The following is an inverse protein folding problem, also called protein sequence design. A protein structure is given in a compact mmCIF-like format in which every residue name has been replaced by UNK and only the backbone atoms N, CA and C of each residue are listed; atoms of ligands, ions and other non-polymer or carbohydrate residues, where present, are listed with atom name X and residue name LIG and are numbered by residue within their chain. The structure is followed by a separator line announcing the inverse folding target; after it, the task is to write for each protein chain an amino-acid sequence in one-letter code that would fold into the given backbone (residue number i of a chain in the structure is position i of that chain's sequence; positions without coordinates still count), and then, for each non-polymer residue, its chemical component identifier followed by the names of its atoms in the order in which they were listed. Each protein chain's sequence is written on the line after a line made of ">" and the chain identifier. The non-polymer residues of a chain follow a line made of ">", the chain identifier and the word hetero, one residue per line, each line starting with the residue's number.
data_IF_081696759026
#
_entry.id   IF_081696759026
#
_cell.length_a   1.000
_cell.length_b   1.000
_cell.length_c   1.000
_cell.angle_alpha   90.00
_cell.angle_beta   90.00
_cell.angle_gamma   90.00
#
_symmetry.space_group_name_H-M   'P 1'
#
loop_
_entity.id
_entity.type
_entity.pdbx_description
1 polymer ?
#
# COMPACT_ATOMS: atom_id res chain seq x y z
N UNK A 1 54.12 -23.32 10.43
CA UNK A 1 53.16 -22.36 10.06
C UNK A 1 51.61 -22.30 10.98
N UNK A 2 51.54 -21.18 10.64
CA UNK A 2 49.81 -21.24 11.64
C UNK A 2 50.01 -18.94 10.69
N UNK A 3 49.36 -18.62 9.66
CA UNK A 3 48.59 -17.03 10.19
C UNK A 3 47.27 -17.35 9.17
N UNK A 4 46.44 -17.02 9.56
CA UNK A 4 45.56 -16.36 9.64
C UNK A 4 45.44 -15.02 9.22
N UNK A 5 44.28 -14.49 8.54
CA UNK A 5 44.06 -12.56 8.87
C UNK A 5 45.15 -11.90 7.46
N UNK A 6 44.17 -11.22 6.56
CA UNK A 6 43.44 -9.63 6.93
C UNK A 6 42.89 -9.48 5.21
N UNK A 7 41.61 -8.99 5.23
CA UNK A 7 40.69 -7.72 5.19
C UNK A 7 41.68 -7.12 4.20
N UNK A 8 40.25 -6.56 3.24
CA UNK A 8 39.79 -5.70 3.13
C UNK A 8 40.03 -4.70 1.81
N UNK A 9 38.94 -4.19 1.71
CA UNK A 9 38.49 -2.93 0.07
C UNK A 9 38.19 -4.01 -1.27
N UNK A 10 36.94 -3.55 -1.72
CA UNK A 10 36.97 -4.02 -3.40
C UNK A 10 35.54 -2.70 -3.41
N UNK A 11 36.74 -1.42 -3.95
CA UNK A 11 36.19 -0.38 -4.51
C UNK A 11 35.42 -0.85 -5.86
N UNK A 12 34.56 -0.38 -5.99
CA UNK A 12 33.82 -1.35 -7.43
C UNK A 12 33.77 -0.37 -8.46
N UNK A 13 34.81 -0.39 -9.52
CA UNK A 13 34.82 -0.10 -10.89
C UNK A 13 34.22 -1.20 -11.39
N UNK A 14 32.86 -0.85 -12.75
CA UNK A 14 32.18 -1.89 -13.37
C UNK A 14 33.13 -2.90 -13.82
N UNK A 15 33.01 -3.56 -13.71
CA UNK A 15 34.11 -4.99 -14.27
C UNK A 15 33.62 -5.14 -15.90
N UNK A 16 34.39 -5.08 -16.81
CA UNK A 16 34.40 -5.19 -18.06
C UNK A 16 34.12 -6.70 -18.48
N UNK A 17 33.06 -6.84 -18.62
CA UNK A 17 32.37 -8.51 -19.14
C UNK A 17 33.02 -9.16 -20.30
N UNK A 18 33.79 -8.62 -20.97
CA UNK A 18 34.93 -9.22 -22.02
C UNK A 18 34.44 -9.56 -23.16
N UNK A 19 33.07 -9.16 -23.29
CA UNK A 19 32.54 -9.48 -24.41
C UNK A 19 32.16 -8.48 -25.42
N UNK A 20 32.49 -7.19 -25.60
CA UNK A 20 32.96 -6.53 -26.65
C UNK A 20 34.41 -5.37 -26.17
N UNK A 21 34.30 -4.59 -27.63
CA UNK A 21 35.65 -3.78 -27.14
C UNK A 21 34.90 -2.80 -27.02
N UNK A 22 36.27 -1.93 -25.85
CA UNK A 22 36.12 -0.71 -24.97
C UNK A 22 35.59 0.40 -26.54
N UNK A 23 34.55 1.48 -26.67
CA UNK A 23 34.43 2.21 -27.44
C UNK A 23 35.57 3.20 -27.54
N UNK A 24 35.63 4.20 -29.33
CA UNK A 24 36.58 4.95 -28.58
C UNK A 24 36.49 6.17 -27.72
N UNK A 25 36.93 6.93 -27.62
CA UNK A 25 37.00 7.89 -26.28
C UNK A 25 35.97 8.69 -26.92
N UNK A 26 36.10 9.55 -27.91
CA UNK A 26 35.48 10.32 -28.71
C UNK A 26 33.56 9.61 -28.42
N UNK A 27 33.24 8.37 -28.79
CA UNK A 27 31.69 8.15 -28.66
C UNK A 27 31.73 8.28 -27.21
N UNK A 28 32.69 7.35 -26.71
CA UNK A 28 32.12 7.38 -25.17
C UNK A 28 31.33 8.72 -24.39
N UNK A 29 32.42 9.80 -24.95
CA UNK A 29 32.27 10.91 -23.64
C UNK A 29 30.89 11.90 -24.38
N UNK A 30 30.75 11.45 -25.98
CA UNK A 30 29.67 11.96 -26.45
C UNK A 30 28.16 11.45 -25.92
N UNK A 31 28.24 10.42 -25.40
CA UNK A 31 27.05 8.86 -25.02
C UNK A 31 26.95 9.39 -23.49
N UNK A 32 27.81 9.99 -22.36
CA UNK A 32 28.13 10.63 -21.59
C UNK A 32 27.52 11.32 -21.29
N UNK A 33 27.93 12.77 -22.27
CA UNK A 33 27.16 13.82 -22.08
C UNK A 33 25.63 13.72 -22.66
N UNK A 34 24.95 13.15 -23.62
CA UNK A 34 23.99 12.51 -23.42
C UNK A 34 22.94 12.30 -22.66
N UNK A 35 23.62 11.16 -21.46
CA UNK A 35 22.97 10.84 -20.48
C UNK A 35 22.88 12.30 -19.40
N UNK A 36 24.24 12.48 -19.16
CA UNK A 36 23.78 13.77 -17.83
C UNK A 36 22.94 14.97 -18.51
N UNK A 37 22.42 15.05 -19.85
CA UNK A 37 21.42 16.20 -20.27
C UNK A 37 20.29 15.10 -19.97
N UNK A 38 19.70 13.84 -20.37
CA UNK A 38 19.05 13.45 -19.96
C UNK A 38 18.60 13.20 -18.69
N UNK A 39 19.53 13.14 -17.79
CA UNK A 39 19.47 12.92 -16.24
C UNK A 39 18.96 14.25 -15.66
N UNK A 40 19.36 15.30 -16.24
CA UNK A 40 18.94 16.95 -15.85
C UNK A 40 17.46 16.90 -16.06
N UNK A 41 17.14 16.11 -17.08
CA UNK A 41 15.81 16.34 -17.29
C UNK A 41 14.73 15.11 -16.69
N UNK A 42 15.47 14.55 -15.76
CA UNK A 42 15.03 13.25 -14.97
C UNK A 42 14.70 11.88 -15.80
N UNK A 43 15.18 12.09 -16.70
CA UNK A 43 15.14 11.08 -17.83
C UNK A 43 16.33 9.91 -17.55
N UNK A 44 16.47 8.71 -17.00
CA UNK A 44 17.31 8.05 -17.14
C UNK A 44 17.31 6.47 -17.71
N UNK A 45 18.42 6.48 -18.77
CA UNK A 45 18.83 5.72 -19.82
C UNK A 45 19.92 4.58 -19.42
N UNK A 46 19.94 3.32 -19.05
CA UNK A 46 20.67 2.54 -18.70
C UNK A 46 20.62 1.58 -20.10
N UNK A 47 22.16 1.54 -20.52
CA UNK A 47 22.65 0.34 -21.40
C UNK A 47 22.74 -1.18 -20.80
N UNK A 48 22.40 -2.39 -20.73
CA UNK A 48 22.89 -3.47 -20.57
C UNK A 48 23.54 -4.25 -21.50
N UNK A 49 24.93 -4.80 -21.77
CA UNK A 49 24.48 -6.16 -22.94
C UNK A 49 24.88 -7.46 -22.33
N UNK A 50 23.96 -8.23 -23.32
CA UNK A 50 24.19 -9.29 -22.94
C UNK A 50 24.35 -10.47 -24.34
N UNK A 51 24.81 -11.63 -23.68
CA UNK A 51 25.73 -12.87 -24.77
C UNK A 51 24.73 -12.89 -25.99
N UNK A 52 23.30 -12.76 -25.75
CA UNK A 52 22.53 -12.90 -26.97
C UNK A 52 21.23 -11.91 -27.24
N UNK A 53 21.86 -10.72 -26.54
CA UNK A 53 20.85 -9.36 -27.57
C UNK A 53 21.78 -8.21 -26.36
N UNK A 54 20.55 -7.14 -26.43
CA UNK A 54 20.87 -5.98 -25.38
C UNK A 54 19.64 -5.75 -24.76
N UNK A 55 20.10 -4.40 -23.40
CA UNK A 55 18.54 -4.08 -22.97
C UNK A 55 18.47 -2.84 -22.94
N UNK A 56 17.73 -1.52 -23.16
CA UNK A 56 17.42 -0.52 -22.79
C UNK A 56 17.07 -0.16 -21.63
N UNK A 57 16.95 0.16 -20.32
CA UNK A 57 16.17 0.57 -19.33
C UNK A 57 15.73 1.60 -19.44
N UNK A 58 14.83 1.90 -19.50
CA UNK A 58 13.73 3.91 -19.50
C UNK A 58 13.08 3.74 -17.92
N UNK A 59 13.45 5.16 -17.27
CA UNK A 59 12.44 5.65 -16.52
C UNK A 59 11.28 6.00 -17.15
N UNK A 60 10.16 6.25 -16.49
CA UNK A 60 8.92 6.75 -17.21
C UNK A 60 9.03 8.05 -17.84
N UNK A 61 9.78 9.35 -17.22
CA UNK A 61 10.92 10.46 -18.12
C UNK A 61 11.51 9.90 -19.19
N UNK A 62 12.11 9.18 -19.13
CA UNK A 62 12.86 8.68 -20.39
C UNK A 62 11.61 7.71 -21.40
N UNK A 63 10.68 7.22 -21.10
CA UNK A 63 9.74 6.77 -22.40
C UNK A 63 8.92 7.68 -22.63
N UNK A 64 8.53 9.12 -22.10
CA UNK A 64 7.87 9.79 -22.30
C UNK A 64 9.15 10.58 -23.10
N UNK A 65 9.74 11.39 -23.16
CA UNK A 65 10.67 11.69 -24.15
C UNK A 65 11.42 10.76 -25.37
N UNK A 66 11.10 9.48 -24.97
CA UNK A 66 11.36 8.59 -26.20
C UNK A 66 10.30 8.96 -27.25
N UNK A 67 8.95 9.01 -26.69
CA UNK A 67 7.44 8.73 -27.25
C UNK A 67 7.72 10.13 -28.32
N UNK A 68 7.77 10.93 -27.89
CA UNK A 68 7.93 12.80 -28.12
C UNK A 68 9.06 12.36 -29.58
N UNK A 69 10.40 12.20 -29.12
CA UNK A 69 11.03 12.13 -30.18
C UNK A 69 10.31 11.20 -31.16
N UNK A 70 9.69 10.11 -31.37
CA UNK A 70 9.20 9.41 -32.30
C UNK A 70 8.06 10.09 -32.92
N UNK A 71 7.32 10.80 -31.94
CA UNK A 71 5.87 11.52 -33.05
C UNK A 71 6.80 12.54 -33.88
N UNK A 72 8.12 12.83 -33.45
CA UNK A 72 8.33 14.48 -34.35
C UNK A 72 9.02 13.39 -35.61
N UNK A 73 9.75 12.18 -35.34
CA UNK A 73 10.33 11.52 -36.33
C UNK A 73 9.19 11.26 -37.17
N UNK A 74 8.22 10.64 -36.56
CA UNK A 74 6.88 10.13 -37.74
C UNK A 74 6.31 11.15 -38.58
N UNK A 75 6.24 12.25 -37.76
CA UNK A 75 5.63 13.62 -38.59
C UNK A 75 6.83 14.00 -39.93
N UNK A 76 8.22 14.29 -39.18
CA UNK A 76 8.95 14.24 -40.93
C UNK A 76 9.19 13.46 -41.77
N UNK A 77 9.35 12.29 -40.77
CA UNK A 77 9.18 11.10 -42.38
C UNK A 77 7.73 10.71 -43.05
N UNK A 78 6.62 11.46 -42.56
CA UNK A 78 5.51 11.37 -42.70
C UNK A 78 5.27 12.60 -44.48
N UNK A 79 6.31 13.34 -44.17
CA UNK A 79 6.25 14.15 -45.22
C UNK A 79 7.29 14.30 -46.10
N UNK A 80 8.30 13.55 -45.72
CA UNK A 80 9.26 13.40 -46.76
C UNK A 80 9.27 11.84 -47.49
N UNK A 81 8.73 11.47 -46.88
CA UNK A 81 8.60 10.05 -47.69
C UNK A 81 7.17 9.98 -48.92
N UNK A 82 7.29 9.23 -49.94
CA UNK A 82 6.14 9.16 -51.23
C UNK A 82 5.31 8.08 -50.53
N UNK A 83 4.13 8.03 -51.09
CA UNK A 83 2.83 6.96 -50.18
C UNK A 83 3.33 5.63 -51.39
N UNK A 84 3.03 4.19 -50.86
CA UNK A 84 2.26 3.76 -49.66
C UNK A 84 3.60 3.64 -48.32
N UNK A 85 4.84 4.27 -48.64
CA UNK A 85 5.66 3.99 -47.68
C UNK A 85 5.71 5.15 -46.02
N UNK A 86 4.67 6.28 -46.58
CA UNK A 86 4.77 7.45 -45.47
C UNK A 86 3.41 6.56 -44.73
N UNK A 87 2.38 6.06 -45.20
CA UNK A 87 1.63 5.75 -44.48
C UNK A 87 1.54 4.42 -43.15
N UNK A 88 2.74 3.53 -44.17
CA UNK A 88 3.37 2.49 -43.33
C UNK A 88 4.27 2.77 -42.30
N UNK A 89 5.35 4.00 -42.28
CA UNK A 89 5.93 4.32 -41.22
C UNK A 89 5.46 4.75 -40.57
N UNK A 90 4.33 5.52 -40.59
CA UNK A 90 3.86 6.30 -39.43
C UNK A 90 2.43 5.47 -38.61
N UNK A 91 1.74 4.48 -39.11
CA UNK A 91 1.25 3.23 -38.49
C UNK A 91 2.26 2.54 -38.13
N UNK A 92 3.35 2.14 -38.62
CA UNK A 92 4.60 1.19 -37.66
C UNK A 92 4.31 1.86 -36.03
N UNK A 93 5.22 3.47 -36.34
CA UNK A 93 5.37 4.24 -34.97
C UNK A 93 4.75 4.38 -34.43
N UNK A 94 3.30 4.44 -35.08
CA UNK A 94 2.17 4.52 -33.82
C UNK A 94 1.52 2.93 -33.36
N UNK A 95 1.38 2.52 -33.72
CA UNK A 95 2.06 0.78 -33.06
C UNK A 95 3.21 0.90 -32.23
N UNK A 96 3.97 1.01 -32.08
CA UNK A 96 4.96 0.67 -31.68
C UNK A 96 4.64 1.48 -30.58
N UNK A 97 4.37 2.89 -30.51
CA UNK A 97 4.12 4.10 -29.49
C UNK A 97 2.87 3.28 -28.30
N UNK A 98 1.81 2.89 -28.86
CA UNK A 98 0.60 2.41 -28.07
C UNK A 98 1.23 0.61 -27.41
N UNK A 99 1.97 0.20 -27.82
CA UNK A 99 2.48 -0.92 -27.26
C UNK A 99 3.77 -0.12 -25.95
N UNK A 100 4.37 0.49 -26.67
CA UNK A 100 5.21 0.93 -25.18
C UNK A 100 4.69 1.64 -24.18
N UNK A 101 3.53 2.57 -24.53
CA UNK A 101 2.70 2.92 -23.47
C UNK A 101 1.53 2.16 -22.97
N UNK A 102 1.15 0.84 -23.07
CA UNK A 102 0.41 0.20 -22.84
C UNK A 102 1.30 -1.17 -21.64
N UNK A 103 2.50 -0.90 -22.03
CA UNK A 103 3.57 -1.98 -21.54
C UNK A 103 4.31 -0.69 -20.01
N UNK A 104 4.42 0.72 -20.23
CA UNK A 104 5.56 1.46 -19.01
C UNK A 104 4.23 1.73 -17.91
N UNK A 105 3.25 2.18 -18.99
CA UNK A 105 2.10 2.07 -17.58
C UNK A 105 2.22 3.11 -15.89
N UNK A 106 3.18 4.21 -16.43
CA UNK A 106 3.31 4.82 -15.42
C UNK A 106 5.31 4.81 -14.90
N UNK A 107 5.75 3.84 -15.10
CA UNK A 107 6.73 3.21 -14.24
C UNK A 107 8.46 3.20 -15.14
N UNK A 108 7.87 3.61 -16.57
CA UNK A 108 8.96 2.91 -17.73
C UNK A 108 8.47 2.21 -18.20
N UNK A 109 10.09 1.10 -18.51
CA UNK A 109 10.14 -0.06 -19.76
C UNK A 109 11.40 -0.86 -19.68
N UNK A 110 11.82 -1.90 -19.75
CA UNK A 110 13.08 -2.21 -20.87
C UNK A 110 13.12 -2.46 -21.96
N UNK A 111 13.13 -1.85 -23.43
CA UNK A 111 13.31 -2.32 -24.33
C UNK A 111 14.60 -3.55 -24.58
N UNK A 112 13.91 -4.65 -25.44
CA UNK A 112 14.82 -6.21 -25.38
C UNK A 112 15.04 -6.03 -26.92
N UNK A 113 16.42 -6.26 -27.63
CA UNK A 113 16.33 -6.47 -28.45
C UNK A 113 17.63 -7.78 -28.22
N UNK A 114 17.36 -8.65 -29.25
CA UNK A 114 18.48 -9.71 -29.79
C UNK A 114 19.42 -9.10 -30.75
N UNK A 115 20.74 -9.66 -31.04
CA UNK A 115 21.48 -9.08 -31.75
C UNK A 115 21.46 -9.06 -33.19
N UNK A 116 20.83 -10.56 -33.84
CA UNK A 116 20.04 -10.45 -34.72
C UNK A 116 18.67 -9.89 -35.37
N UNK A 117 18.49 -8.70 -34.06
CA UNK A 117 17.25 -7.76 -34.97
C UNK A 117 17.52 -6.83 -33.76
N UNK A 118 18.59 -6.04 -34.06
CA UNK A 118 18.66 -4.94 -32.55
C UNK A 118 17.99 -3.77 -32.83
N UNK A 119 17.06 -3.80 -33.82
CA UNK A 119 15.88 -2.97 -33.85
C UNK A 119 14.51 -3.37 -33.34
N UNK A 120 14.09 -4.68 -32.84
CA UNK A 120 13.36 -4.79 -32.67
C UNK A 120 12.53 -4.68 -31.35
N UNK A 121 13.57 -4.19 -30.06
CA UNK A 121 13.03 -3.11 -28.59
C UNK A 121 11.86 -3.44 -28.19
N UNK A 122 11.78 -4.95 -27.96
CA UNK A 122 10.08 -4.83 -27.72
C UNK A 122 10.27 -4.58 -26.43
N UNK A 123 9.34 -3.72 -25.87
CA UNK A 123 8.73 -2.94 -24.41
C UNK A 123 8.75 -4.57 -23.67
N UNK A 124 9.37 -4.37 -22.78
CA UNK A 124 8.67 -5.27 -21.51
C UNK A 124 8.97 -4.48 -19.85
N UNK A 125 7.45 -4.30 -19.55
CA UNK A 125 7.42 -3.60 -18.17
C UNK A 125 8.41 -3.66 -17.33
N UNK A 126 9.46 -2.42 -16.62
CA UNK A 126 9.87 -3.04 -15.50
C UNK A 126 8.57 -2.59 -13.86
N UNK A 127 7.15 -3.31 -14.42
CA UNK A 127 6.34 -2.82 -13.51
C UNK A 127 6.72 -3.62 -12.22
N UNK A 128 6.71 -2.92 -11.35
CA UNK A 128 6.68 -3.45 -9.85
C UNK A 128 6.35 -5.11 -9.54
N UNK A 129 6.99 -6.57 -9.75
CA UNK A 129 6.65 -7.04 -8.96
C UNK A 129 5.74 -7.26 -7.81
N UNK A 130 4.89 -8.29 -7.44
CA UNK A 130 4.30 -8.29 -6.26
C UNK A 130 4.86 -7.64 -4.93
N UNK A 131 4.88 -6.92 -3.89
CA UNK A 131 5.71 -6.46 -3.02
C UNK A 131 4.69 -7.09 -2.06
N UNK A 132 5.05 -8.47 -1.53
CA UNK A 132 4.36 -8.93 -0.83
C UNK A 132 4.60 -8.59 0.66
N UNK A 133 5.63 -7.58 1.03
CA UNK A 133 6.21 -6.90 2.01
C UNK A 133 5.29 -6.21 2.76
N UNK A 134 5.00 -6.38 4.33
CA UNK A 134 4.08 -5.56 5.13
C UNK A 134 5.61 -4.16 5.09
N UNK A 135 4.96 -2.60 5.01
CA UNK A 135 5.42 -1.74 5.13
C UNK A 135 5.08 -0.66 6.41
N UNK A 136 5.49 0.47 6.71
CA UNK A 136 5.08 1.20 7.58
C UNK A 136 5.91 2.59 8.00
N UNK A 137 4.75 3.01 8.25
CA UNK A 137 4.89 5.26 7.87
C UNK A 137 4.16 5.38 9.10
N UNK A 138 4.89 6.35 9.99
CA UNK A 138 4.69 7.13 11.22
C UNK A 138 3.99 8.66 10.50
N UNK A 139 2.61 9.43 11.35
CA UNK A 139 2.50 10.75 11.39
C UNK A 139 2.97 11.01 12.91
N UNK A 140 4.26 11.78 13.25
CA UNK A 140 4.51 12.58 13.93
C UNK A 140 4.77 14.20 14.18
N UNK A 141 4.70 14.10 15.47
CA UNK A 141 5.20 15.97 15.58
C UNK A 141 6.68 16.19 15.48
N UNK A 142 6.99 16.86 14.37
CA UNK A 142 8.47 17.36 13.78
C UNK A 142 8.88 18.05 15.69
N UNK A 143 9.86 17.52 15.62
CA UNK A 143 10.75 18.11 16.85
C UNK A 143 11.09 19.97 17.12
N UNK A 144 11.59 19.79 15.69
CA UNK A 144 12.47 21.26 15.05
C UNK A 144 11.25 22.23 14.38
N UNK A 145 10.60 21.61 13.73
CA UNK A 145 9.78 22.38 13.31
C UNK A 145 8.06 22.78 14.26
N UNK A 146 7.76 21.55 14.60
CA UNK A 146 6.29 21.30 15.38
C UNK A 146 5.40 21.42 15.04
N UNK A 147 5.58 21.36 13.09
CA UNK A 147 4.58 20.61 12.39
C UNK A 147 4.40 19.28 12.48
N UNK A 148 3.01 18.37 12.44
CA UNK A 148 2.97 17.06 11.80
C UNK A 148 3.82 17.06 10.70
N UNK A 149 4.40 15.77 10.41
CA UNK A 149 5.04 15.08 9.50
C UNK A 149 4.89 13.70 9.10
N UNK A 150 4.50 13.11 8.19
CA UNK A 150 5.11 11.74 7.70
C UNK A 150 6.43 11.23 7.32
N UNK A 151 6.60 10.40 8.23
CA UNK A 151 8.50 9.82 8.02
C UNK A 151 8.42 8.74 6.76
N UNK A 152 9.31 8.33 5.78
CA UNK A 152 9.56 7.73 4.96
C UNK A 152 9.24 6.33 5.14
N UNK A 153 8.85 6.11 4.20
CA UNK A 153 7.96 4.54 4.03
C UNK A 153 9.30 3.34 4.14
N UNK A 154 8.89 2.59 5.28
CA UNK A 154 9.79 1.68 5.87
C UNK A 154 9.61 0.32 5.68
N UNK A 155 10.39 -0.38 5.13
CA UNK A 155 9.82 -2.14 4.81
C UNK A 155 9.83 -2.71 6.62
N UNK A 156 9.15 -3.44 6.36
CA UNK A 156 9.18 -4.22 7.43
C UNK A 156 9.45 -5.89 7.34
N UNK A 157 10.98 -6.23 7.54
CA UNK A 157 11.66 -7.13 6.74
C UNK A 157 11.14 -8.72 7.74
N UNK A 158 10.93 -9.63 6.67
CA UNK A 158 10.70 -10.94 6.66
C UNK A 158 9.13 -10.98 7.11
N UNK A 159 7.90 -9.84 6.86
CA UNK A 159 6.94 -9.93 6.94
C UNK A 159 5.86 -10.08 5.99
N UNK A 160 5.61 -10.84 5.15
CA UNK A 160 4.98 -10.81 4.35
C UNK A 160 3.28 -11.03 4.12
N UNK A 161 2.22 -10.55 3.40
CA UNK A 161 1.10 -10.48 3.55
C UNK A 161 0.52 -10.53 1.73
N UNK A 162 -0.89 -11.52 1.74
CA UNK A 162 -1.49 -11.06 0.72
C UNK A 162 -3.18 -10.34 1.02
N UNK A 163 -3.60 -9.80 2.10
CA UNK A 163 -3.99 -9.09 2.49
C UNK A 163 -3.91 -7.70 3.92
N UNK A 164 -5.08 -7.26 4.08
CA UNK A 164 -4.84 -6.21 4.68
C UNK A 164 -4.51 -6.30 6.30
N UNK A 165 -3.19 -6.00 6.85
CA UNK A 165 -3.03 -6.41 8.09
C UNK A 165 -4.39 -5.85 9.24
N UNK A 166 -3.55 -6.06 10.41
CA UNK A 166 -4.19 -5.66 11.97
C UNK A 166 -3.32 -5.54 12.71
N UNK A 167 -3.87 -3.95 13.31
CA UNK A 167 -2.81 -3.83 14.35
C UNK A 167 -3.60 -3.26 15.41
N UNK A 168 -3.20 -3.63 17.09
CA UNK A 168 -3.46 -3.09 18.30
C UNK A 168 -2.26 -2.53 19.01
N UNK A 169 -2.59 -1.85 20.01
CA UNK A 169 -1.91 -1.48 21.45
C UNK A 169 -1.84 -2.48 22.44
N UNK A 170 -1.78 -3.08 22.74
CA UNK A 170 -1.73 -4.50 23.82
C UNK A 170 -0.73 -4.22 24.99
N UNK A 171 -1.26 -4.17 26.45
CA UNK A 171 -0.35 -3.82 27.55
C UNK A 171 1.41 -3.32 26.93
N UNK A 172 0.78 -1.88 26.30
CA UNK A 172 2.56 -1.77 26.10
C UNK A 172 2.73 -1.69 24.73
N UNK A 173 2.64 -2.53 24.20
CA UNK A 173 3.39 -3.44 22.96
C UNK A 173 2.27 -3.34 21.61
N UNK A 174 2.71 -2.84 20.84
CA UNK A 174 2.62 -3.06 19.56
C UNK A 174 2.30 -4.54 19.00
N UNK A 175 0.90 -4.63 18.51
CA UNK A 175 0.83 -6.38 18.17
C UNK A 175 0.12 -5.85 16.95
N UNK A 176 1.16 -7.13 15.80
CA UNK A 176 0.47 -7.08 14.41
C UNK A 176 -0.10 -8.63 14.33
N UNK A 177 -1.32 -8.50 13.38
CA UNK A 177 -1.70 -9.70 12.94
C UNK A 177 -1.99 -9.36 11.61
N UNK A 178 -1.28 -10.59 10.66
CA UNK A 178 -1.33 -10.51 9.17
C UNK A 178 -1.60 -11.73 8.69
N UNK A 179 -2.48 -11.80 7.59
CA UNK A 179 -2.36 -13.32 6.50
C UNK A 179 -1.06 -13.65 6.01
N UNK A 180 -0.39 -14.62 5.87
CA UNK A 180 0.63 -14.89 5.12
C UNK A 180 0.19 -14.96 3.79
N UNK A 181 1.57 -14.79 2.98
CA UNK A 181 1.38 -14.19 1.54
C UNK A 181 1.37 -15.89 0.71
N UNK A 182 2.08 -16.16 1.17
CA UNK A 182 2.06 -18.00 0.18
C UNK A 182 1.27 -18.59 0.98
N UNK A 183 0.60 -18.56 1.76
CA UNK A 183 -0.07 -19.59 2.81
C UNK A 183 -2.06 -18.73 3.35
N UNK A 184 -2.64 -19.45 3.20
CA UNK A 184 -3.83 -18.44 4.70
C UNK A 184 -3.91 -18.42 5.96
N UNK A 185 -2.60 -18.81 6.16
CA UNK A 185 -2.33 -18.88 7.86
C UNK A 185 -2.56 -17.28 8.43
N UNK A 186 -2.80 -17.15 9.20
CA UNK A 186 -2.21 -15.73 10.70
C UNK A 186 -1.09 -16.18 10.63
N UNK A 187 -0.60 -14.97 10.99
CA UNK A 187 1.33 -14.43 11.43
C UNK A 187 0.82 -13.65 12.42
N UNK A 188 1.57 -13.74 13.03
CA UNK A 188 1.30 -12.42 14.22
C UNK A 188 2.95 -12.15 15.23
N UNK A 189 3.07 -11.03 14.95
CA UNK A 189 4.50 -10.31 15.95
C UNK A 189 4.40 -9.16 16.97
N UNK A 190 5.19 -8.77 18.18
CA UNK A 190 4.85 -8.39 18.97
C UNK A 190 6.33 -7.07 18.89
N UNK A 191 5.65 -6.15 19.16
CA UNK A 191 7.12 -4.76 19.16
C UNK A 191 7.19 -4.96 21.08
N UNK A 192 7.93 -4.94 21.27
CA UNK A 192 8.63 -4.68 22.11
C UNK A 192 9.75 -3.43 22.87
N UNK A 193 9.85 -2.02 23.11
CA UNK A 193 11.15 -1.26 23.19
C UNK A 193 12.10 -1.68 23.42
N UNK A 194 12.73 -2.83 24.75
CA UNK A 194 13.52 -3.24 25.00
C UNK A 194 14.06 -4.50 24.07
N UNK A 195 13.13 -5.02 23.44
CA UNK A 195 13.54 -6.37 22.91
C UNK A 195 12.89 -6.00 21.41
N UNK A 196 12.52 -4.97 20.42
CA UNK A 196 12.66 -4.88 19.26
C UNK A 196 11.05 -5.91 18.77
N UNK A 197 10.68 -5.85 17.57
CA UNK A 197 10.14 -7.35 17.14
C UNK A 197 10.54 -8.05 17.68
N UNK A 198 9.71 -9.04 18.50
CA UNK A 198 9.28 -10.58 18.41
C UNK A 198 9.20 -11.03 16.67
N UNK A 199 9.86 -12.43 17.06
CA UNK A 199 9.97 -13.75 15.60
C UNK A 199 7.97 -13.60 15.34
N UNK A 200 8.46 -13.40 14.06
CA UNK A 200 6.94 -13.70 13.21
C UNK A 200 6.56 -15.31 13.70
N UNK A 201 5.83 -15.32 14.38
CA UNK A 201 4.67 -16.43 14.41
C UNK A 201 3.71 -17.22 14.15
N UNK A 202 3.90 -18.30 13.64
CA UNK A 202 2.40 -18.90 12.92
C UNK A 202 1.30 -18.91 13.97
N UNK A 203 0.25 -18.42 13.91
CA UNK A 203 -1.06 -18.93 14.72
C UNK A 203 -1.81 -19.25 14.64
N UNK A 204 -0.84 -20.74 15.08
CA UNK A 204 -1.64 -21.95 14.72
C UNK A 204 -3.05 -22.66 14.82
N UNK A 205 -3.07 -23.25 13.88
CA UNK A 205 -4.87 -23.39 13.65
C UNK A 205 -5.82 -22.35 13.13
N UNK A 206 -5.35 -21.01 12.89
CA UNK A 206 -6.08 -19.90 12.93
C UNK A 206 -5.53 -19.72 11.14
N UNK A 207 -6.39 -19.44 10.64
CA UNK A 207 -6.24 -19.20 8.70
C UNK A 207 -7.20 -18.33 8.40
N UNK A 208 -6.90 -17.59 7.45
CA UNK A 208 -8.11 -16.57 6.88
C UNK A 208 -7.40 -15.90 5.48
N UNK A 209 -8.93 -16.09 4.42
CA UNK A 209 -8.63 -16.42 3.25
C UNK A 209 -9.13 -14.32 2.93
N UNK A 210 -8.47 -13.65 4.03
CA UNK A 210 -9.02 -12.34 4.41
C UNK A 210 -8.15 -11.85 5.32
N UNK A 211 -7.70 -10.13 5.99
CA UNK A 211 -7.04 -9.55 6.67
C UNK A 211 -8.02 -9.79 7.93
N UNK A 212 -7.60 -10.30 9.45
CA UNK A 212 -7.80 -9.84 10.38
C UNK A 212 -8.91 -8.18 11.12
N UNK A 213 -9.07 -8.57 12.17
CA UNK A 213 -9.16 -7.46 13.32
C UNK A 213 -8.73 -7.32 14.49
N UNK A 214 -8.35 -6.43 14.67
CA UNK A 214 -8.14 -6.34 16.31
C UNK A 214 -8.54 -5.06 17.45
N UNK A 215 -9.00 -5.53 18.54
CA UNK A 215 -9.30 -4.43 19.31
C UNK A 215 -8.88 -5.10 21.05
N UNK A 216 -8.82 -4.41 21.62
CA UNK A 216 -8.36 -4.55 23.04
C UNK A 216 -10.20 -4.14 23.75
N UNK A 217 -10.37 -5.13 24.55
CA UNK A 217 -11.54 -5.49 25.27
C UNK A 217 -11.33 -6.88 26.49
N UNK A 218 -12.04 -5.89 27.61
CA UNK A 218 -12.00 -6.71 28.86
C UNK A 218 -10.73 -7.28 29.29
N UNK A 219 -9.84 -6.82 29.37
CA UNK A 219 -8.46 -6.73 29.22
C UNK A 219 -8.00 -8.21 28.96
N UNK A 220 -8.04 -8.34 27.67
CA UNK A 220 -7.94 -9.14 26.34
C UNK A 220 -7.60 -8.18 24.68
N UNK A 221 -6.80 -8.77 24.57
CA UNK A 221 -6.78 -8.32 22.71
C UNK A 221 -7.60 -9.35 21.84
N UNK A 222 -8.41 -9.03 21.36
CA UNK A 222 -9.43 -9.98 20.69
C UNK A 222 -9.18 -9.76 18.93
N UNK A 223 -9.03 -10.68 18.72
CA UNK A 223 -8.79 -11.23 17.05
C UNK A 223 -10.04 -11.48 16.07
N UNK A 224 -10.69 -11.28 15.38
CA UNK A 224 -11.80 -11.50 14.44
C UNK A 224 -11.50 -11.78 13.16
N UNK A 225 -11.73 -12.93 12.23
CA UNK A 225 -11.00 -13.50 10.85
C UNK A 225 -12.30 -14.01 10.41
N UNK A 226 -11.90 -13.76 9.01
CA UNK A 226 -13.08 -15.18 8.04
C UNK A 226 -12.31 -16.11 8.51
N UNK A 227 -12.74 -17.74 8.00
CA UNK A 227 -12.23 -18.71 7.48
C UNK A 227 -11.75 -18.46 6.40
N UNK A 228 -10.90 -19.69 6.31
CA UNK A 228 -9.81 -20.02 4.67
C UNK A 228 -10.42 -20.36 3.69
N UNK A 229 -10.34 -20.57 2.43
CA UNK A 229 -10.64 -21.24 1.09
C UNK A 229 -11.97 -20.64 0.92
N UNK A 230 -13.12 -21.53 1.01
CA UNK A 230 -14.47 -21.32 0.60
C UNK A 230 -15.35 -21.19 2.36
N UNK A 231 -14.51 -21.69 3.48
CA UNK A 231 -15.12 -21.09 4.94
C UNK A 231 -15.43 -19.50 4.41
N UNK A 232 -16.79 -19.20 4.75
CA UNK A 232 -17.18 -17.59 5.08
C UNK A 232 -17.49 -17.46 6.71
N UNK A 233 -17.54 -18.37 7.52
CA UNK A 233 -18.01 -18.15 8.99
C UNK A 233 -16.65 -17.00 9.34
N UNK A 234 -17.43 -15.90 10.38
CA UNK A 234 -16.21 -15.73 11.28
C UNK A 234 -15.68 -16.44 12.11
N UNK A 235 -15.13 -15.97 13.19
CA UNK A 235 -13.31 -16.63 13.57
C UNK A 235 -13.35 -15.83 14.95
N UNK A 236 -13.53 -16.14 16.56
CA UNK A 236 -12.75 -15.22 17.12
C UNK A 236 -12.03 -16.04 18.41
N UNK A 237 -10.83 -15.48 18.61
CA UNK A 237 -9.66 -15.68 19.59
C UNK A 237 -9.42 -14.78 20.60
N UNK A 238 -8.58 -14.69 21.51
CA UNK A 238 -8.33 -13.69 22.77
C UNK A 238 -6.97 -14.29 22.91
N UNK A 239 -5.78 -12.99 22.89
CA UNK A 239 -4.77 -13.04 23.55
C UNK A 239 -4.33 -12.29 25.19
N UNK A 240 -4.66 -12.80 26.16
CA UNK A 240 -4.31 -12.58 27.54
C UNK A 240 -3.16 -12.07 27.96
N UNK A 241 -2.15 -11.73 27.03
CA UNK A 241 -0.41 -11.41 27.41
C UNK A 241 0.36 -12.21 27.57
N UNK A 242 -0.11 -14.07 27.64
CA UNK A 242 0.78 -15.16 27.85
C UNK A 242 0.74 -15.53 26.36
N UNK A 243 -0.92 -16.04 25.80
CA UNK A 243 -1.07 -16.93 25.08
C UNK A 243 -2.27 -16.51 24.19
N UNK A 244 -2.93 -17.05 23.10
CA UNK A 244 -4.15 -16.86 22.48
C UNK A 244 -4.67 -18.49 23.13
N UNK A 245 -5.89 -18.02 22.78
CA UNK A 245 -7.53 -19.04 23.07
C UNK A 245 -7.27 -19.92 21.63
N UNK A 246 -7.47 -21.29 22.47
CA UNK A 246 -8.19 -21.62 21.06
C UNK A 246 -9.56 -20.90 20.00
N UNK A 247 -9.34 -21.30 18.80
CA UNK A 247 -10.17 -20.59 18.08
C UNK A 247 -11.23 -21.13 18.00
N UNK A 248 -12.80 -20.23 18.33
CA UNK A 248 -14.31 -20.44 18.30
C UNK A 248 -14.73 -19.42 17.14
N UNK A 249 -15.95 -20.22 16.57
CA UNK A 249 -16.64 -19.91 15.46
C UNK A 249 -17.52 -19.07 16.16
N UNK A 250 -17.75 -17.41 15.46
CA UNK A 250 -18.59 -16.74 16.28
C UNK A 250 -19.89 -16.86 15.16
N UNK A 251 -20.53 -17.15 16.21
CA UNK A 251 -22.11 -18.32 16.21
C UNK A 251 -21.86 -18.34 14.56
N UNK A 252 -23.40 -17.64 14.20
CA UNK A 252 -23.63 -18.04 12.66
C UNK A 252 -23.49 -16.84 12.09
N UNK A 253 -22.06 -16.14 12.30
CA UNK A 253 -21.42 -14.96 11.41
C UNK A 253 -20.65 -15.58 10.29
N UNK A 254 -20.84 -14.89 9.16
CA UNK A 254 -20.05 -14.90 8.06
C UNK A 254 -20.37 -13.89 7.17
N UNK A 255 -18.94 -13.61 6.85
CA UNK A 255 -18.42 -12.88 5.42
C UNK A 255 -17.75 -13.18 4.65
N UNK A 256 -18.12 -12.27 3.64
CA UNK A 256 -16.69 -13.08 2.33
C UNK A 256 -15.09 -11.43 2.24
N UNK A 257 -15.18 -10.99 3.31
CA UNK A 257 -14.24 -9.88 3.41
C UNK A 257 -13.28 -9.90 4.97
N UNK A 258 -12.78 -9.25 5.23
CA UNK A 258 -12.33 -9.08 6.50
C UNK A 258 -13.14 -8.23 7.08
N UNK A 259 -13.48 -8.15 8.65
CA UNK A 259 -14.34 -7.72 9.55
C UNK A 259 -13.42 -6.61 10.27
N UNK A 260 -14.42 -6.17 10.67
CA UNK A 260 -13.74 -4.53 11.70
C UNK A 260 -14.21 -4.45 13.25
N UNK A 261 -13.23 -4.52 14.10
CA UNK A 261 -13.44 -3.94 15.22
C UNK A 261 -13.27 -2.81 15.67
N UNK A 262 -14.53 -2.30 17.27
CA UNK A 262 -13.92 -1.34 17.60
C UNK A 262 -14.73 -1.42 19.00
N UNK A 263 -14.00 -0.95 20.13
CA UNK A 263 -14.82 -0.92 21.69
C UNK A 263 -15.75 -0.12 21.70
N UNK A 264 -17.01 0.39 22.01
CA UNK A 264 -17.89 1.38 21.88
C UNK A 264 -19.12 1.04 23.09
N UNK A 265 -19.08 2.17 24.22
CA UNK A 265 -20.16 2.05 25.26
C UNK A 265 -19.80 0.70 25.79
N UNK A 266 -18.81 0.40 26.35
CA UNK A 266 -18.59 -1.25 26.87
C UNK A 266 -18.63 -2.69 26.50
N UNK A 267 -18.78 -2.30 25.32
CA UNK A 267 -19.02 -3.60 23.83
C UNK A 267 -17.67 -3.76 23.05
N UNK A 268 -17.39 -4.47 22.44
CA UNK A 268 -16.65 -5.18 21.61
C UNK A 268 -17.44 -4.85 20.01
N UNK A 269 -17.74 -3.82 19.03
CA UNK A 269 -18.77 -4.05 18.12
C UNK A 269 -17.46 -4.78 17.06
N UNK A 270 -18.32 -5.43 16.24
CA UNK A 270 -18.07 -6.08 14.96
C UNK A 270 -18.89 -6.04 13.76
N UNK A 271 -18.14 -5.01 12.81
CA UNK A 271 -18.82 -4.84 11.87
C UNK A 271 -18.48 -5.33 10.73
N UNK A 272 -19.33 -6.33 9.88
CA UNK A 272 -18.83 -7.21 8.39
C UNK A 272 -19.62 -6.71 7.33
N UNK A 273 -18.75 -7.06 5.75
CA UNK A 273 -19.87 -7.39 4.88
C UNK A 273 -20.67 -8.94 5.47
N UNK A 274 -21.53 -9.21 4.51
CA UNK A 274 -22.29 -10.46 4.47
C UNK A 274 -21.40 -11.45 3.31
N UNK A 275 -21.88 -12.33 3.47
CA UNK A 275 -20.81 -13.28 2.60
C UNK A 275 -21.59 -13.85 1.00
N UNK A 276 -20.68 -14.61 0.69
CA UNK A 276 -21.01 -14.74 -0.90
C UNK A 276 -21.28 -13.46 -1.48
N UNK A 277 -22.49 -13.59 -2.84
CA UNK A 277 -22.74 -12.12 -3.04
C UNK A 277 -23.81 -11.47 -2.05
N UNK A 278 -23.44 -11.49 -1.07
CA UNK A 278 -24.37 -10.55 -0.09
C UNK A 278 -23.38 -9.46 0.10
N UNK A 279 -23.50 -8.03 -0.06
CA UNK A 279 -22.71 -7.01 0.06
C UNK A 279 -23.42 -6.02 1.19
N UNK A 280 -24.21 -6.50 2.16
CA UNK A 280 -24.76 -5.95 3.09
C UNK A 280 -23.73 -5.69 4.09
N UNK A 281 -23.74 -4.61 4.83
CA UNK A 281 -22.97 -4.52 5.79
C UNK A 281 -23.65 -5.09 7.13
N UNK A 282 -23.19 -6.07 8.01
CA UNK A 282 -23.99 -6.70 9.09
C UNK A 282 -22.85 -6.02 10.74
N UNK A 283 -23.87 -6.20 11.75
CA UNK A 283 -23.26 -5.45 12.96
C UNK A 283 -23.82 -6.60 14.08
N UNK A 284 -22.73 -6.95 15.14
CA UNK A 284 -22.67 -7.68 15.91
C UNK A 284 -22.40 -7.31 17.35
N UNK A 285 -22.26 -7.33 18.45
CA UNK A 285 -21.74 -7.03 19.36
C UNK A 285 -21.15 -8.21 20.63
N UNK A 286 -20.53 -8.20 21.09
CA UNK A 286 -19.72 -8.36 22.02
C UNK A 286 -20.00 -8.32 23.88
N UNK A 287 -20.49 -9.04 24.53
CA UNK A 287 -20.21 -9.13 26.07
C UNK A 287 -19.26 -10.06 26.80
N UNK A 288 -18.32 -9.82 27.49
CA UNK A 288 -17.48 -11.42 28.33
C UNK A 288 -18.53 -12.24 29.16
N UNK A 289 -19.75 -11.78 29.48
CA UNK A 289 -20.57 -12.15 30.29
C UNK A 289 -22.04 -13.33 28.92
N UNK A 290 -22.24 -12.07 28.09
CA UNK A 290 -23.36 -12.52 26.94
C UNK A 290 -22.89 -13.45 26.15
N UNK A 291 -21.11 -13.40 25.36
CA UNK A 291 -21.18 -13.67 23.99
C UNK A 291 -21.52 -12.41 23.42
N UNK A 292 -21.05 -13.41 22.22
CA UNK A 292 -22.07 -12.26 20.70
C UNK A 292 -23.21 -12.42 20.67
N UNK A 293 -23.65 -11.22 20.44
CA UNK A 293 -25.49 -11.18 19.86
C UNK A 293 -25.76 -11.58 18.66
N UNK A 294 -26.68 -11.77 18.11
CA UNK A 294 -27.76 -11.97 16.73
C UNK A 294 -26.93 -11.01 15.91
N UNK A 295 -26.73 -11.42 14.25
CA UNK A 295 -26.03 -10.25 13.78
C UNK A 295 -27.47 -9.33 13.18
N UNK A 296 -27.14 -8.01 12.95
CA UNK A 296 -28.38 -7.23 12.49
C UNK A 296 -27.65 -6.47 11.37
N UNK A 297 -28.71 -6.82 10.40
CA UNK A 297 -27.82 -6.00 8.95
C UNK A 297 -28.26 -4.32 8.99
N UNK A 298 -27.52 -3.51 8.01
CA UNK A 298 -27.43 -2.06 8.41
C UNK A 298 -27.70 -1.79 6.83
N UNK A 299 -29.43 -1.41 7.31
CA UNK A 299 -30.21 -1.19 5.81
C UNK A 299 -29.64 0.01 4.93
N UNK A 300 -29.16 -0.48 3.96
CA UNK A 300 -28.73 0.84 2.81
C UNK A 300 -27.19 0.90 2.79
N UNK A 301 -26.44 0.09 3.74
CA UNK A 301 -25.23 0.55 4.23
C UNK A 301 -24.74 -1.11 3.03
N UNK A 302 -23.79 -0.27 2.45
CA UNK A 302 -22.84 -2.02 1.07
C UNK A 302 -21.93 -1.60 1.15
N UNK A 303 -21.08 -2.49 1.10
CA UNK A 303 -19.55 -2.73 0.90
C UNK A 303 -19.31 -3.61 0.17
N UNK A 304 -17.96 -3.86 -1.10
CA UNK A 304 -17.45 -4.93 -1.64
C UNK A 304 -15.86 -5.43 -0.50
N UNK A 305 -15.94 -4.41 0.52
CA UNK A 305 -14.29 -5.07 1.22
C UNK A 305 -14.59 -4.64 2.43
N UNK A 306 -13.61 -5.03 3.22
CA UNK A 306 -13.32 -4.61 4.95
C UNK A 306 -14.08 -3.43 5.31
N UNK A 307 -14.89 -2.71 6.00
CA UNK A 307 -14.97 -1.66 6.59
C UNK A 307 -13.70 -1.16 7.88
N UNK A 308 -13.74 -0.10 8.30
CA UNK A 308 -13.03 0.26 9.46
C UNK A 308 -13.92 1.04 10.65
N UNK A 309 -13.55 0.64 11.65
CA UNK A 309 -14.39 1.46 12.80
C UNK A 309 -13.33 2.25 13.68
N UNK A 310 -13.39 3.09 14.43
CA UNK A 310 -13.02 3.88 15.58
C UNK A 310 -13.99 4.48 16.11
N UNK A 311 -13.66 4.79 17.24
CA UNK A 311 -14.85 5.90 18.27
C UNK A 311 -13.64 7.31 18.32
N UNK A 312 -14.73 8.45 18.14
CA UNK A 312 -14.17 9.50 18.44
C UNK A 312 -15.22 10.42 18.99
N UNK A 313 -15.00 11.08 20.24
CA UNK A 313 -16.18 12.50 20.08
C UNK A 313 -17.71 11.60 20.72
N UNK A 314 -16.83 10.34 21.94
CA UNK A 314 -18.03 9.00 22.20
C UNK A 314 -19.63 9.26 20.93
N UNK A 315 -18.77 8.90 19.88
CA UNK A 315 -19.98 8.42 18.88
C UNK A 315 -18.81 6.82 18.11
N UNK A 316 -19.04 6.09 17.42
CA UNK A 316 -18.62 5.02 16.85
C UNK A 316 -18.82 5.17 15.60
N UNK A 317 -17.51 5.58 14.53
CA UNK A 317 -17.32 5.70 13.34
C UNK A 317 -17.33 5.02 12.28
N UNK A 318 -17.66 4.58 11.33
CA UNK A 318 -17.65 4.01 9.93
C UNK A 318 -16.82 4.13 9.36
N UNK A 319 -16.29 3.91 8.77
CA UNK A 319 -15.97 4.12 7.10
C UNK A 319 -15.56 3.06 6.27
N UNK A 320 -16.27 3.06 4.92
CA UNK A 320 -16.49 1.60 4.14
C UNK A 320 -16.06 2.10 2.74
N UNK A 321 -15.56 1.58 1.68
CA UNK A 321 -15.95 1.57 0.20
C UNK A 321 -17.39 1.04 0.21
N UNK A 322 -17.86 2.09 -0.93
CA UNK A 322 -18.63 0.98 -1.64
C UNK A 322 -19.15 -0.18 -2.32
N UNK A 323 -20.33 -0.55 -3.12
CA UNK A 323 -19.84 -2.15 -2.88
C UNK A 323 -20.20 -2.19 -4.94
N UNK A 324 -19.93 -3.14 -5.50
CA UNK A 324 -19.92 -3.61 -6.90
C UNK A 324 -19.44 -2.51 -7.73
N UNK A 325 -19.69 -1.65 -8.78
CA UNK A 325 -18.48 -0.70 -9.03
C UNK A 325 -18.40 0.64 -8.29
N UNK A 326 -18.97 0.74 -7.48
CA UNK A 326 -18.84 2.32 -6.64
C UNK A 326 -17.67 1.79 -5.76
N UNK A 327 -16.54 3.05 -5.99
CA UNK A 327 -15.07 2.90 -5.68
C UNK A 327 -15.54 4.17 -4.09
N UNK A 328 -16.12 5.10 -4.31
CA UNK A 328 -16.23 5.94 -3.08
C UNK A 328 -16.48 5.61 -2.05
N UNK A 329 -15.94 6.12 -1.33
CA UNK A 329 -15.58 6.13 0.38
C UNK A 329 -17.17 6.35 0.99
N UNK A 330 -17.34 6.09 2.17
CA UNK A 330 -18.97 6.32 2.40
C UNK A 330 -18.45 6.20 4.63
N UNK A 331 -19.05 7.04 4.89
CA UNK A 331 -18.85 7.73 6.15
C UNK A 331 -20.16 7.17 6.91
N UNK A 332 -20.71 6.56 8.10
CA UNK A 332 -21.83 6.43 8.71
C UNK A 332 -21.16 7.08 10.16
N UNK A 333 -22.25 7.05 11.33
CA UNK A 333 -21.76 6.71 12.89
C UNK A 333 -22.93 5.93 13.31
N UNK A 334 -22.94 5.44 14.79
CA UNK A 334 -23.11 5.02 15.80
C UNK A 334 -23.38 5.33 16.74
N UNK A 335 -24.46 6.04 17.45
CA UNK A 335 -24.59 5.56 19.19
C UNK A 335 -25.58 4.60 19.63
N UNK A 336 -25.00 4.15 20.93
CA UNK A 336 -26.73 3.37 21.68
C UNK A 336 -27.66 3.79 21.40
N UNK A 337 -28.23 5.21 21.54
CA UNK A 337 -29.69 5.25 21.79
C UNK A 337 -30.32 5.64 20.08
N UNK A 338 -29.53 5.64 19.69
CA UNK A 338 -30.11 5.89 17.97
C UNK A 338 -29.64 5.14 17.08
N UNK A 339 -28.86 3.94 17.27
CA UNK A 339 -28.33 2.93 16.56
C UNK A 339 -27.09 3.59 15.15
N UNK A 340 -27.20 3.19 14.02
CA UNK A 340 -26.65 3.39 12.96
C UNK A 340 -27.34 4.66 12.00
N UNK A 341 -26.46 5.50 11.66
CA UNK A 341 -27.39 6.59 11.12
C UNK A 341 -27.34 6.80 9.70
N UNK A 342 -27.41 8.16 8.94
CA UNK A 342 -27.50 7.98 7.65
C UNK A 342 -26.40 7.56 6.70
N UNK A 343 -25.94 6.71 5.94
CA UNK A 343 -24.66 7.11 4.99
C UNK A 343 -24.43 7.87 4.29
N UNK A 344 -23.04 8.11 4.61
CA UNK A 344 -22.84 9.82 3.91
C UNK A 344 -21.24 9.54 2.89
N UNK A 345 -21.29 9.46 1.89
CA UNK A 345 -20.35 9.74 0.77
C UNK A 345 -19.77 11.00 0.85
N UNK A 346 -18.24 10.55 0.56
CA UNK A 346 -17.32 11.08 0.88
C UNK A 346 -17.37 12.08 -0.86
N UNK A 347 -16.97 13.50 -0.85
CA UNK A 347 -17.19 14.41 -1.79
C UNK A 347 -16.54 13.38 -3.12
N UNK A 348 -14.95 12.82 -3.02
CA UNK A 348 -13.82 12.99 -3.90
C UNK A 348 -13.06 11.99 -3.38
N UNK A 349 -13.18 10.85 -2.18
CA UNK A 349 -12.03 9.85 -2.21
C UNK A 349 -12.41 8.16 -2.21
N UNK A 350 -11.69 7.73 -3.14
CA UNK A 350 -11.94 6.87 -3.57
C UNK A 350 -10.83 5.49 -4.04
N UNK A 351 -11.49 4.08 -3.23
CA UNK A 351 -10.52 3.02 -2.87
C UNK A 351 -11.71 1.84 -3.56
N UNK A 352 -9.78 1.00 -3.95
CA UNK A 352 -10.32 -0.81 -4.03
C UNK A 352 -10.69 -1.54 -2.94
N UNK A 353 -10.15 -0.94 -1.95
CA UNK A 353 -9.97 -1.65 -0.42
C UNK A 353 -10.79 -1.55 0.42
N UNK A 354 -10.52 -2.05 1.86
CA UNK A 354 -10.93 -1.36 2.90
C UNK A 354 -10.53 -0.56 3.41
N UNK A 355 -10.77 0.48 4.21
CA UNK A 355 -9.62 1.73 4.81
C UNK A 355 -9.32 1.35 6.22
N UNK A 356 -8.51 1.95 6.85
CA UNK A 356 -7.45 2.04 8.08
C UNK A 356 -7.97 3.26 8.70
N UNK A 357 -8.62 3.45 10.10
CA UNK A 357 -9.53 4.31 10.86
C UNK A 357 -8.93 4.33 12.14
N UNK A 358 -7.98 5.56 12.81
CA UNK A 358 -7.69 6.03 14.09
C UNK A 358 -7.75 7.41 14.23
N UNK A 359 -8.51 7.62 15.85
CA UNK A 359 -8.47 8.53 16.19
C UNK A 359 -7.01 9.45 16.87
N UNK A 360 -6.01 10.63 16.36
CA UNK A 360 -4.94 11.10 16.49
C UNK A 360 -5.09 12.89 16.76
N UNK A 361 -4.05 13.34 17.85
CA UNK A 361 -4.15 14.46 17.86
C UNK A 361 -5.65 15.52 17.68
N UNK A 362 -6.92 14.59 18.32
CA UNK A 362 -7.76 15.13 18.29
C UNK A 362 -8.61 14.85 17.01
N UNK A 363 -7.78 14.04 15.91
CA UNK A 363 -8.43 14.38 14.79
C UNK A 363 -9.02 12.45 14.54
N UNK A 364 -10.01 12.32 13.78
CA UNK A 364 -9.92 11.05 12.93
C UNK A 364 -9.30 10.76 11.78
N UNK A 365 -8.65 10.14 11.52
CA UNK A 365 -7.90 9.93 9.84
C UNK A 365 -8.02 8.98 9.44
N UNK A 366 -8.90 8.92 8.27
CA UNK A 366 -8.84 7.55 7.26
C UNK A 366 -8.08 7.80 6.40
N UNK A 367 -7.02 6.43 6.53
CA UNK A 367 -6.23 5.75 5.37
C UNK A 367 -6.49 5.53 4.25
N UNK A 368 -6.59 5.50 3.31
CA UNK A 368 -7.32 4.15 2.25
C UNK A 368 -5.82 4.10 1.20
N UNK A 369 -5.87 2.99 0.06
CA UNK A 369 -5.64 2.71 -1.17
C UNK A 369 -6.69 3.04 -1.73
N UNK A 370 -5.76 4.01 -3.16
CA UNK A 370 -6.59 4.35 -3.80
C UNK A 370 -7.15 3.91 -5.35
N UNK A 371 -8.30 4.36 -6.09
CA UNK A 371 -8.52 3.75 -6.96
C UNK A 371 -8.56 4.53 -8.38
N UNK A 372 -8.49 3.37 -9.63
CA UNK A 372 -8.56 3.91 -10.97
C UNK A 372 -7.50 3.27 -11.66
N UNK A 373 -6.77 4.39 -12.57
CA UNK A 373 -5.65 3.57 -13.29
C UNK A 373 -4.78 2.97 -13.27
N UNK A 374 -5.23 1.67 -12.06
CA UNK A 374 -3.87 1.55 -11.05
C UNK A 374 -3.20 2.21 -10.19
N UNK A 375 -4.20 3.08 -9.59
CA UNK A 375 -3.62 4.12 -8.66
C UNK A 375 -3.38 3.20 -7.68
N UNK A 376 -2.02 2.63 -6.98
CA UNK A 376 -1.58 1.83 -5.81
C UNK A 376 -1.43 2.87 -4.78
N UNK A 377 -1.35 4.46 -4.86
CA UNK A 377 -1.14 5.02 -3.78
C UNK A 377 -2.01 4.49 -2.56
N UNK A 378 -1.07 5.25 -1.33
CA UNK A 378 -1.63 5.21 -0.42
C UNK A 378 -2.25 7.07 -0.36
N UNK A 379 -3.72 6.95 0.34
CA UNK A 379 -4.11 8.39 0.45
C UNK A 379 -4.44 8.48 1.94
N UNK A 380 -4.87 9.53 2.49
CA UNK A 380 -5.41 9.81 3.86
C UNK A 380 -6.39 11.32 3.85
N UNK A 381 -7.17 11.62 4.51
CA UNK A 381 -8.18 12.29 4.91
C UNK A 381 -8.35 12.28 6.54
N UNK A 382 -8.61 13.78 7.21
CA UNK A 382 -8.97 13.48 8.70
C UNK A 382 -10.39 14.66 8.48
N UNK A 383 -10.83 14.21 9.63
CA UNK A 383 -12.64 14.97 10.52
C UNK A 383 -11.94 14.86 11.60
N UNK A 384 -12.73 16.31 11.81
CA UNK A 384 -12.70 16.80 13.41
C UNK A 384 -14.32 17.60 13.62
N UNK A 385 -15.17 16.69 14.26
CA UNK A 385 -16.16 17.43 14.63
C UNK A 385 -16.59 18.91 15.64
N UNK A 386 -17.32 19.73 14.25
CA UNK A 386 -17.92 20.60 14.29
C UNK A 386 -16.81 21.86 13.51
N UNK A 387 -15.74 21.29 12.63
CA UNK A 387 -14.67 21.56 11.60
C UNK A 387 -15.00 21.77 10.75
N UNK A 388 -16.51 21.25 9.76
CA UNK A 388 -16.66 21.08 8.81
C UNK A 388 -16.82 19.26 7.93
N UNK A 389 -16.86 19.14 6.76
CA UNK A 389 -16.48 17.77 6.57
C UNK A 389 -15.30 17.40 6.63
N UNK A 390 -15.10 16.03 6.28
CA UNK A 390 -13.79 15.10 5.97
C UNK A 390 -12.54 16.48 5.36
N UNK A 391 -11.27 16.63 5.19
CA UNK A 391 -10.51 17.27 4.54
C UNK A 391 -10.78 16.64 3.33
N UNK A 392 -9.85 17.64 2.39
CA UNK A 392 -9.75 16.89 1.17
C UNK A 392 -8.70 15.66 1.08
N UNK A 393 -8.55 14.67 0.29
CA UNK A 393 -8.03 13.48 0.45
C UNK A 393 -6.08 14.01 -0.02
N UNK A 394 -5.32 13.95 0.75
CA UNK A 394 -3.74 13.96 0.69
C UNK A 394 -3.21 11.99 0.28
N UNK A 395 -2.67 12.53 -1.20
CA UNK A 395 -1.56 10.90 -1.17
C UNK A 395 -0.35 11.20 -0.24
N UNK A 396 0.00 10.25 -0.14
CA UNK A 396 1.25 9.60 0.85
C UNK A 396 2.26 10.03 -0.81
N UNK A 397 3.17 10.95 -0.23
CA UNK A 397 4.55 10.58 -1.40
C UNK A 397 5.51 9.58 -1.47
N UNK A 398 5.22 8.67 -2.55
CA UNK A 398 5.78 7.51 -2.55
C UNK A 398 5.46 6.39 -1.74
N UNK A 399 3.96 6.19 -1.67
CA UNK A 399 3.81 5.39 -0.37
C UNK A 399 2.57 4.31 -1.35
N UNK A 400 2.48 3.16 -1.27
CA UNK A 400 1.98 2.33 -2.62
C UNK A 400 1.56 1.30 -2.24
N UNK A 401 0.15 0.73 -2.00
CA UNK A 401 -0.36 -0.62 -1.31
C UNK A 401 -0.97 -1.53 -2.60
N UNK A 402 -0.75 -2.76 -2.04
CA UNK A 402 -1.90 -3.86 -2.83
C UNK A 402 -2.83 -3.81 -1.86
N UNK A 403 -2.97 -3.90 -0.94
CA UNK A 403 -4.20 -4.02 0.22
C UNK A 403 -5.05 -3.07 1.31
N UNK A 404 -5.68 -3.22 1.84
CA UNK A 404 -6.24 -2.27 2.73
C UNK A 404 -5.24 -2.10 3.93
N UNK A 405 -5.00 -0.94 4.60
CA UNK A 405 -4.35 -0.44 5.47
C UNK A 405 -4.77 -1.07 6.95
N UNK A 406 -4.04 -0.68 7.99
CA UNK A 406 -3.98 -0.71 9.21
C UNK A 406 -3.51 0.28 10.02
N UNK A 407 -4.11 1.08 10.85
CA UNK A 407 -4.13 2.49 11.34
C UNK A 407 -4.32 2.42 12.61
N UNK A 408 -3.17 2.71 13.51
CA UNK A 408 -2.95 2.30 14.79
C UNK A 408 -2.09 3.67 15.69
N UNK A 409 -2.57 4.35 16.99
CA UNK A 409 -1.81 4.99 17.34
C UNK A 409 -0.95 4.41 18.74
N UNK A 410 0.54 4.45 18.26
CA UNK A 410 1.16 4.24 19.02
C UNK A 410 1.96 5.00 20.08
N UNK A 411 2.72 4.84 21.49
CA UNK A 411 3.64 5.63 21.85
C UNK A 411 4.58 4.37 22.53
N UNK A 412 5.86 4.55 22.11
CA UNK A 412 7.20 3.85 22.09
C UNK A 412 7.02 4.33 23.89
N UNK A 413 7.51 3.61 24.85
CA UNK A 413 7.68 3.93 25.91
C UNK A 413 9.09 5.02 26.58
N UNK A 414 9.71 5.24 25.23
CA UNK A 414 11.12 6.24 25.15
C UNK A 414 10.09 7.72 24.29
N UNK A 415 9.21 6.97 24.38
CA UNK A 415 8.77 8.17 23.06
C UNK A 415 7.73 9.31 23.95
N UNK A 416 8.26 10.71 23.70
CA UNK A 416 7.87 11.97 24.52
C UNK A 416 6.52 12.18 23.93
N UNK A 417 6.02 11.35 22.60
CA UNK A 417 4.28 12.05 21.89
C UNK A 417 3.76 10.46 21.26
N UNK A 418 3.07 10.37 21.22
CA UNK A 418 1.86 9.60 20.44
C UNK A 418 2.23 9.88 18.93
N UNK A 419 1.89 8.82 18.21
CA UNK A 419 2.17 8.68 16.65
C UNK A 419 1.24 8.20 15.99
N UNK A 420 0.61 8.33 15.00
CA UNK A 420 -0.43 7.25 14.25
C UNK A 420 0.42 6.78 13.01
N UNK A 421 0.70 5.46 13.46
CA UNK A 421 1.11 4.26 12.16
C UNK A 421 0.03 3.88 11.14
N UNK A 422 0.78 3.61 10.11
CA UNK A 422 0.47 3.01 8.93
C UNK A 422 0.69 2.10 9.30
N UNK A 423 0.36 0.92 8.84
CA UNK A 423 0.72 -0.50 8.26
C UNK A 423 0.14 -1.04 7.01
N UNK A 424 0.77 -1.48 5.87
CA UNK A 424 0.50 -1.77 4.75
C UNK A 424 1.32 -2.81 4.11
N UNK A 425 0.44 -3.60 2.90
CA UNK A 425 1.19 -4.49 2.15
C UNK A 425 1.77 -3.37 0.87
N UNK A 426 2.94 -3.38 0.52
CA UNK A 426 3.70 -3.01 -0.43
C UNK A 426 3.24 -3.22 -1.70
N UNK A 427 3.42 -2.44 -2.79
CA UNK A 427 2.96 -3.00 -4.07
C UNK A 427 4.31 -1.78 -5.07
N UNK A 428 4.87 -2.51 -5.49
CA UNK A 428 6.12 -1.36 -6.43
C UNK A 428 7.71 -2.34 -6.19
N UNK A 429 8.28 -1.76 -6.84
CA UNK A 429 9.94 -1.72 -7.15
C UNK A 429 10.00 -0.59 -5.99
N UNK A 430 9.87 -0.93 -4.59
CA UNK A 430 10.00 -0.29 -3.53
C UNK A 430 11.59 0.04 -3.63
N UNK A 431 12.73 1.00 -3.63
CA UNK A 431 13.49 0.54 -2.35
C UNK A 431 13.25 1.40 -0.76
N UNK A 432 13.94 0.90 -0.20
CA UNK A 432 13.77 1.57 1.38
C UNK A 432 14.55 2.99 1.05
N UNK A 433 14.18 4.22 1.65
CA UNK A 433 14.89 5.61 1.39
C UNK A 433 14.49 6.31 0.30
N UNK A 434 13.48 6.25 -0.41
CA UNK A 434 13.06 7.04 -1.41
C UNK A 434 13.10 8.65 -0.73
N UNK A 435 14.34 9.54 -1.08
CA UNK A 435 14.20 11.07 -0.58
C UNK A 435 13.72 11.98 0.03
N UNK A 436 13.58 12.08 1.55
CA UNK A 436 12.70 13.03 2.02
C UNK A 436 13.10 14.53 1.84
N UNK A 437 13.59 14.69 0.85
CA UNK A 437 14.08 15.94 0.14
C UNK A 437 12.93 16.51 -0.96
N UNK A 438 12.82 15.34 -1.53
CA UNK A 438 11.41 15.57 -2.62
C UNK A 438 10.55 15.62 -2.04
N UNK A 439 9.82 15.03 -1.56
CA UNK A 439 8.37 15.23 -0.43
C UNK A 439 8.45 16.33 0.28
N UNK A 440 9.68 16.89 0.74
CA UNK A 440 9.55 18.39 1.53
C UNK A 440 9.39 19.33 0.67
N UNK A 441 10.05 18.98 -1.13
CA UNK A 441 9.80 20.18 -1.93
C UNK A 441 8.11 20.57 -2.07
N UNK A 442 7.36 19.31 -2.24
CA UNK A 442 6.38 18.93 -2.99
C UNK A 442 5.08 19.75 -1.62
N UNK A 443 5.55 19.32 -0.54
CA UNK A 443 4.50 19.54 0.50
C UNK A 443 4.70 21.17 1.11
N UNK A 444 6.23 21.76 1.19
CA UNK A 444 6.11 23.09 1.27
C UNK A 444 5.61 23.93 -0.12
N UNK A 445 5.86 23.35 -0.69
CA UNK A 445 5.24 24.59 -2.16
C UNK A 445 3.77 24.58 -2.20
N UNK A 446 2.59 23.84 -1.35
CA UNK A 446 1.18 23.54 -1.31
C UNK A 446 1.25 24.66 -0.47
N UNK A 447 1.96 24.35 0.74
CA UNK A 447 1.42 25.49 1.66
C UNK A 447 1.55 26.93 1.58
N UNK A 448 2.43 27.23 0.68
CA UNK A 448 2.57 28.73 0.76
C UNK A 448 1.88 29.62 -0.37
N UNK A 449 0.63 28.42 -1.01
CA UNK A 449 -0.78 28.83 -1.59
C UNK A 449 -1.08 28.99 -1.04
N UNK A 450 -2.17 28.25 0.19
CA UNK A 450 -3.14 28.74 1.03
C UNK A 450 -3.12 29.46 1.88
#
# INVERSE_FOLDING_TARGET
>A
MAIDQSTESQDSTPQSSGLYDTPPPELAERAEHARKELEALGATVRFEAKWWGFEVHLNQAAVDAYLEIKDLLADILGEALKEPLSTLVTLAAMAQKVWVQAVSRGYGCKLVSPWISPTMLIPIGINPSEDPNLWWTVLGRNADTGHFQWNEDTMFPAHASAANPAAAVFNSRLILVHRGFDDQRLWWTSFDPDNGWSVDTEFGAHSSAAGPALAVYDGKLHCVHRGHGSDTKLWHTTFDGRGWSADRPLGAHSSSAGPALAVYDEKLHCVHKGASSDSTLWHTTFTSSGGWTQDTPLPRHSTASNPALAVYGGTLHMVHRGSGNDTSLWHTTYTSAGGWGSDNKFRAHSSLEGPGLAVFDNRLYCVHRGHGNGDQNLWWTSYKPGSGPWTDDQKFPGHTSGAGPAVVVYRDKNGTQDQLMVIHRGYGNRAAGTDSAEVQAQIAAEEDAS
#
